data_IF_347997446612
#
_entry.id   IF_347997446612
#
_cell.length_a   1.000
_cell.length_b   1.000
_cell.length_c   1.000
_cell.angle_alpha   90.00
_cell.angle_beta   90.00
_cell.angle_gamma   90.00
#
_symmetry.space_group_name_H-M   'P 1'
#
loop_
_entity.id
_entity.type
_entity.pdbx_description
1 polymer ?
#
# COMPACT_ATOMS: atom_id res chain seq x y z
N UNK A 1 -13.83 -23.99 14.77
CA UNK A 1 -14.32 -24.07 13.15
C UNK A 1 -14.19 -22.39 13.48
N UNK A 2 -12.89 -21.76 12.56
CA UNK A 2 -12.15 -22.46 11.69
C UNK A 2 -10.75 -21.79 11.79
N UNK A 3 -9.84 -22.65 11.87
CA UNK A 3 -8.29 -21.77 11.69
C UNK A 3 -7.73 -22.18 10.34
N UNK A 4 -8.05 -21.49 9.67
CA UNK A 4 -7.28 -21.65 8.61
C UNK A 4 -6.08 -20.57 8.55
N UNK A 5 -5.16 -21.96 9.14
CA UNK A 5 -3.64 -21.41 9.06
C UNK A 5 -3.01 -21.49 7.08
N UNK A 6 -3.43 -20.72 6.91
CA UNK A 6 -2.62 -20.56 5.13
C UNK A 6 -1.22 -20.58 6.01
N UNK A 7 -0.55 -21.43 4.64
CA UNK A 7 1.02 -21.49 4.95
C UNK A 7 1.86 -19.77 4.58
N UNK A 8 2.58 -20.03 5.47
CA UNK A 8 3.47 -18.73 5.39
C UNK A 8 4.50 -19.13 4.46
N UNK A 9 3.99 -18.82 2.76
CA UNK A 9 5.09 -18.53 1.79
C UNK A 9 5.84 -17.24 1.70
N UNK A 10 7.16 -17.14 2.34
CA UNK A 10 8.27 -16.03 1.79
C UNK A 10 8.00 -15.99 0.54
N UNK A 11 7.55 -15.17 -0.03
CA UNK A 11 7.82 -14.74 -1.46
C UNK A 11 6.79 -13.34 -2.27
N UNK A 12 5.46 -13.98 -2.37
CA UNK A 12 5.08 -12.97 -2.88
C UNK A 12 3.38 -13.02 -2.07
N UNK A 13 3.37 -12.37 -1.28
CA UNK A 13 2.15 -11.51 -0.94
C UNK A 13 1.15 -10.88 -1.80
N UNK A 14 -0.23 -11.59 -2.55
CA UNK A 14 -0.73 -10.88 -3.56
C UNK A 14 -1.63 -9.76 -3.10
N UNK A 15 -1.90 -8.64 -3.97
CA UNK A 15 -2.91 -8.14 -3.77
C UNK A 15 -4.30 -8.23 -3.00
N UNK A 16 -4.79 -9.58 -3.43
CA UNK A 16 -5.94 -10.35 -2.83
C UNK A 16 -5.95 -10.65 -1.35
N UNK A 17 -4.53 -11.32 -1.46
CA UNK A 17 -3.97 -11.78 0.29
C UNK A 17 -3.83 -10.62 1.23
N UNK A 18 -3.83 -9.50 1.02
CA UNK A 18 -3.46 -8.11 1.40
C UNK A 18 -4.87 -7.87 1.63
N UNK A 19 -6.00 -7.82 0.78
CA UNK A 19 -7.39 -7.41 0.92
C UNK A 19 -8.41 -8.10 1.83
N UNK A 20 -7.95 -9.20 1.74
CA UNK A 20 -8.55 -10.43 2.92
C UNK A 20 -8.00 -10.17 4.31
N UNK A 21 -6.96 -9.46 4.58
CA UNK A 21 -6.51 -9.38 5.78
C UNK A 21 -7.79 -8.59 7.03
N UNK A 22 -7.23 -8.13 8.12
CA UNK A 22 -8.01 -7.23 8.80
C UNK A 22 -7.78 -5.77 8.82
N UNK A 23 -8.93 -4.98 9.03
CA UNK A 23 -8.51 -3.16 8.21
C UNK A 23 -7.62 -2.94 9.24
N UNK A 24 -7.09 -3.15 10.74
CA UNK A 24 -5.81 -2.50 10.81
C UNK A 24 -4.93 -3.15 10.55
N UNK A 25 -4.25 -4.26 9.75
CA UNK A 25 -3.83 -4.84 8.85
C UNK A 25 -3.15 -3.52 7.93
N UNK A 26 -4.58 -3.79 7.09
CA UNK A 26 -4.53 -3.10 5.87
C UNK A 26 -4.53 -1.38 6.00
N UNK A 27 -5.07 -0.86 7.10
CA UNK A 27 -4.58 0.55 7.18
C UNK A 27 -3.04 1.10 7.75
N UNK A 28 -2.82 -0.11 8.65
CA UNK A 28 -0.82 -0.17 8.91
C UNK A 28 0.08 -0.08 7.85
N UNK A 29 -0.24 -1.25 6.66
CA UNK A 29 0.23 -1.03 5.81
C UNK A 29 0.12 -0.10 4.78
N UNK A 30 -0.85 0.70 4.56
CA UNK A 30 -1.10 1.65 3.85
C UNK A 30 -0.33 3.18 4.14
N UNK A 31 -0.43 3.34 5.91
CA UNK A 31 0.64 3.97 6.17
C UNK A 31 2.01 3.62 5.79
N UNK A 32 2.44 2.26 6.10
CA UNK A 32 3.95 2.19 5.57
C UNK A 32 4.12 2.84 4.21
N UNK A 33 2.80 2.59 3.59
CA UNK A 33 3.20 2.38 1.75
C UNK A 33 3.42 4.20 1.62
N UNK A 34 2.47 4.82 2.55
CA UNK A 34 2.82 6.03 2.10
C UNK A 34 4.17 6.97 2.54
N UNK A 35 4.83 5.93 3.39
CA UNK A 35 6.17 6.45 4.34
C UNK A 35 7.20 6.02 2.98
N UNK A 36 7.05 5.18 2.46
CA UNK A 36 7.78 4.42 1.99
C UNK A 36 7.70 5.55 0.23
N UNK A 37 6.51 5.99 0.14
CA UNK A 37 6.06 7.10 -0.72
C UNK A 37 6.93 8.54 -1.19
N UNK A 38 7.00 8.96 0.23
CA UNK A 38 7.27 10.23 0.86
C UNK A 38 9.15 9.59 0.58
N UNK A 39 9.55 9.14 0.96
CA UNK A 39 11.02 8.17 0.84
C UNK A 39 11.74 8.52 -0.32
N UNK A 40 11.11 7.60 -1.12
CA UNK A 40 10.97 7.27 -2.43
C UNK A 40 11.67 8.71 -3.00
N UNK A 41 10.52 10.06 -3.16
CA UNK A 41 10.46 11.00 -3.61
C UNK A 41 11.21 12.11 -3.31
N UNK A 42 11.46 12.10 -1.72
CA UNK A 42 12.39 13.17 -1.74
C UNK A 42 14.05 12.83 -0.84
N UNK A 43 14.21 11.62 -0.11
CA UNK A 43 15.36 11.29 0.42
C UNK A 43 15.45 10.06 -0.31
N UNK A 44 15.14 9.42 -1.12
CA UNK A 44 15.30 7.57 -1.31
C UNK A 44 15.94 7.68 -2.81
N UNK A 45 16.19 8.55 -3.44
CA UNK A 45 16.43 8.64 -4.89
C UNK A 45 15.79 7.89 -6.20
N UNK A 46 14.91 7.89 -5.78
CA UNK A 46 13.69 6.96 -6.72
C UNK A 46 14.46 5.40 -6.75
N UNK A 47 14.67 4.93 -6.08
CA UNK A 47 14.75 3.83 -6.04
C UNK A 47 13.83 2.90 -5.51
N UNK A 48 13.40 2.24 -6.73
CA UNK A 48 11.96 1.41 -6.50
C UNK A 48 12.55 0.67 -5.72
N UNK A 49 13.21 -0.19 -5.22
CA UNK A 49 13.61 -1.43 -4.46
C UNK A 49 13.32 -0.80 -2.87
N UNK A 50 13.11 0.34 -2.52
CA UNK A 50 12.95 1.35 -1.09
C UNK A 50 11.34 0.91 -1.09
N UNK A 51 10.10 1.14 -2.16
CA UNK A 51 8.61 0.53 -2.30
C UNK A 51 8.56 -0.94 -1.53
N UNK A 52 7.48 -1.03 -0.48
CA UNK A 52 7.10 -1.97 -0.67
C UNK A 52 6.25 -3.11 -1.14
N UNK A 53 6.29 -2.69 -2.71
CA UNK A 53 5.59 -3.07 -4.08
C UNK A 53 6.81 -3.11 -4.90
N UNK A 54 8.07 -3.22 -4.58
CA UNK A 54 8.86 -3.20 -5.33
C UNK A 54 9.21 -2.32 -6.96
N UNK A 55 7.79 -1.53 -6.97
CA UNK A 55 7.63 -0.72 -8.37
C UNK A 55 6.77 -0.06 -7.85
N UNK A 56 6.87 0.69 -8.73
CA UNK A 56 5.60 2.22 -8.63
C UNK A 56 4.31 1.91 -8.97
N UNK A 57 3.99 1.33 -10.45
CA UNK A 57 2.80 1.14 -10.53
C UNK A 57 1.87 0.35 -9.56
N UNK A 58 2.94 -0.63 -9.23
CA UNK A 58 2.10 -1.81 -8.20
C UNK A 58 2.16 -1.50 -7.10
N UNK A 59 3.26 -0.37 -6.32
CA UNK A 59 2.59 0.50 -5.20
C UNK A 59 1.76 1.43 -5.37
N UNK A 60 1.33 1.76 -5.85
CA UNK A 60 0.03 2.83 -6.30
C UNK A 60 -1.07 1.82 -6.83
N UNK A 61 -1.32 1.04 -7.43
CA UNK A 61 -2.74 0.21 -7.41
C UNK A 61 -2.78 -0.08 -6.25
N UNK A 62 -1.80 -1.04 -5.44
CA UNK A 62 -2.09 -1.20 -4.14
C UNK A 62 -2.67 -0.76 -3.21
N UNK A 63 -1.72 0.70 -3.26
CA UNK A 63 -2.59 1.78 -2.43
C UNK A 63 -3.59 2.19 -2.74
N UNK A 64 -4.13 1.95 -3.97
CA UNK A 64 -5.78 2.45 -4.18
C UNK A 64 -6.75 1.41 -3.81
N UNK A 65 -6.34 0.63 -3.72
CA UNK A 65 -7.02 -1.32 -3.68
C UNK A 65 -7.46 -1.07 -2.14
N UNK A 66 -5.98 -0.83 -1.56
CA UNK A 66 -6.19 -0.53 -0.23
C UNK A 66 -7.06 0.63 0.66
N UNK A 67 -6.97 2.24 -0.24
CA UNK A 67 -8.21 3.13 0.17
C UNK A 67 -9.72 2.88 -0.10
N UNK A 68 -9.59 2.35 -1.21
CA UNK A 68 -11.18 1.94 -1.57
C UNK A 68 -11.66 0.62 -0.88
N UNK A 69 -10.91 -0.30 0.27
CA UNK A 69 -11.28 -1.13 0.17
C UNK A 69 -11.94 -0.79 1.79
N UNK A 70 -11.50 0.63 2.74
CA UNK A 70 -12.24 1.17 3.82
C UNK A 70 -13.77 2.03 2.86
N UNK A 71 -14.39 1.58 4.30
CA UNK A 71 -16.03 2.59 4.12
C UNK A 71 -15.48 4.04 4.04
N UNK A 72 -16.68 4.80 4.00
CA UNK A 72 -16.28 6.09 3.62
C UNK A 72 -16.38 6.85 5.25
N UNK A 73 -16.52 6.24 6.11
CA UNK A 73 -16.15 6.50 7.56
C UNK A 73 -15.28 5.87 8.12
N UNK A 74 -14.00 4.87 7.25
CA UNK A 74 -13.33 4.48 7.93
C UNK A 74 -12.00 4.40 7.09
N UNK A 75 -12.16 5.52 6.38
CA UNK A 75 -11.41 6.31 5.49
C UNK A 75 -9.93 6.39 6.44
N UNK A 76 -8.85 6.88 6.27
CA UNK A 76 -7.94 7.50 6.95
C UNK A 76 -7.48 8.80 6.40
N UNK A 77 -7.38 9.38 7.26
CA UNK A 77 -7.79 11.08 7.21
C UNK A 77 -6.53 11.49 7.02
N UNK A 78 -5.19 10.77 7.17
CA UNK A 78 -4.07 11.58 6.69
C UNK A 78 -3.44 11.10 5.03
N UNK A 79 -4.27 10.15 4.75
CA UNK A 79 -3.68 10.34 3.27
C UNK A 79 -5.43 10.19 2.20
N UNK A 80 -5.58 10.61 1.24
CA UNK A 80 -6.23 11.00 0.17
C UNK A 80 -6.32 10.58 -0.73
N UNK A 81 -7.05 10.02 -1.64
CA UNK A 81 -7.27 9.25 -2.84
C UNK A 81 -6.25 10.40 -4.11
N UNK A 82 -6.60 11.85 -3.63
CA UNK A 82 -5.64 12.60 -4.49
C UNK A 82 -4.25 12.25 -3.87
N UNK A 83 -4.07 12.56 -2.54
CA UNK A 83 -2.47 11.78 -2.36
C UNK A 83 -2.52 11.01 -3.26
N UNK A 84 -3.01 10.06 -3.04
CA UNK A 84 -2.33 9.21 -3.54
C UNK A 84 -1.84 9.30 -5.26
N UNK A 85 -3.03 9.32 -5.82
CA UNK A 85 -2.87 9.64 -7.71
C UNK A 85 -1.45 11.08 -7.70
N UNK A 86 -1.16 12.00 -7.17
CA UNK A 86 0.14 13.08 -6.71
C UNK A 86 1.27 12.22 -6.80
N UNK A 87 1.53 11.17 -5.79
CA UNK A 87 2.45 10.13 -5.63
C UNK A 87 3.17 9.87 -7.23
N UNK A 88 1.44 9.02 -7.84
CA UNK A 88 1.65 8.52 -9.13
C UNK A 88 2.05 9.51 -10.14
N UNK A 89 1.71 10.55 -10.21
CA UNK A 89 2.58 11.56 -11.48
C UNK A 89 3.62 12.43 -10.72
N UNK A 90 4.11 12.43 -9.77
CA UNK A 90 5.13 12.40 -9.21
C UNK A 90 6.58 11.14 -9.52
N UNK A 91 6.04 10.02 -9.49
CA UNK A 91 6.66 8.80 -9.49
C UNK A 91 7.23 8.60 -11.28
N UNK A 92 5.91 9.17 -11.77
CA UNK A 92 6.37 9.01 -13.40
C UNK A 92 6.73 10.53 -13.54
N UNK A 93 7.50 11.31 -13.28
CA UNK A 93 8.04 12.32 -13.90
C UNK A 93 10.00 11.84 -14.09
#
# INVERSE_FOLDING_TARGET
MNTNNKPSTAGRTTADDILQRDARFRYMLLARMQSDCEYYLDYGGRDPKRLWAGDEERQIDLMIKLHDSFKEGEKPQWLTMDKILEYKKEMNK
#
